data_IF_690448754067
#
_entry.id   IF_690448754067
#
_cell.length_a   1.000
_cell.length_b   1.000
_cell.length_c   1.000
_cell.angle_alpha   90.00
_cell.angle_beta   90.00
_cell.angle_gamma   90.00
#
_symmetry.space_group_name_H-M   'P 1'
#
loop_
_entity.id
_entity.type
_entity.pdbx_description
1 polymer ?
#
# COMPACT_ATOMS: atom_id res chain seq x y z
N UNK A 1 -17.42 -1.45 -6.54
CA UNK A 1 -15.85 -1.11 -7.40
C UNK A 1 -16.23 0.10 -8.03
N UNK A 2 -15.03 1.63 -7.67
CA UNK A 2 -15.53 2.49 -8.27
C UNK A 2 -14.61 2.41 -9.99
N UNK A 3 -14.30 1.32 -10.25
CA UNK A 3 -14.15 1.56 -11.93
C UNK A 3 -14.98 1.29 -12.45
N UNK A 4 -16.77 0.76 -12.29
CA UNK A 4 -17.78 0.69 -12.84
C UNK A 4 -18.28 2.44 -12.96
N UNK A 5 -18.39 3.13 -12.45
CA UNK A 5 -18.77 4.39 -12.24
C UNK A 5 -18.71 4.96 -13.32
N UNK A 6 -17.36 5.21 -14.20
CA UNK A 6 -16.66 5.73 -14.81
C UNK A 6 -17.09 5.47 -16.26
N UNK A 7 -17.96 4.68 -16.37
CA UNK A 7 -18.27 4.12 -18.02
C UNK A 7 -19.60 4.96 -18.41
N UNK A 8 -20.41 5.20 -17.69
CA UNK A 8 -21.70 5.56 -18.15
C UNK A 8 -21.87 6.90 -18.57
N UNK A 9 -21.67 7.34 -19.95
CA UNK A 9 -21.76 8.73 -20.64
C UNK A 9 -22.32 8.25 -21.57
N UNK A 10 -23.65 7.66 -21.63
CA UNK A 10 -24.32 7.67 -23.31
C UNK A 10 -24.56 8.80 -23.24
N UNK A 11 -24.50 8.67 -24.98
CA UNK A 11 -25.00 9.97 -25.77
C UNK A 11 -26.27 9.96 -25.65
N UNK A 12 -26.79 11.40 -24.81
CA UNK A 12 -28.62 11.39 -24.96
C UNK A 12 -28.00 12.22 -26.19
N UNK A 13 -28.64 12.49 -27.00
CA UNK A 13 -29.58 13.21 -28.34
C UNK A 13 -29.96 14.33 -27.19
N UNK A 14 -29.06 15.91 -26.68
CA UNK A 14 -29.44 16.84 -26.53
C UNK A 14 -29.77 17.61 -27.21
N UNK A 15 -31.49 18.03 -26.71
CA UNK A 15 -32.01 19.07 -27.95
C UNK A 15 -31.15 20.20 -27.65
N UNK A 16 -31.00 21.22 -29.10
CA UNK A 16 -30.09 22.13 -29.53
C UNK A 16 -30.09 23.08 -29.10
N UNK A 17 -29.09 24.02 -28.13
CA UNK A 17 -29.27 25.36 -27.12
C UNK A 17 -30.02 26.48 -28.41
N UNK A 18 -30.61 26.92 -27.74
CA UNK A 18 -31.28 28.07 -28.37
C UNK A 18 -30.32 29.63 -27.61
N UNK A 19 -30.33 30.63 -28.96
CA UNK A 19 -29.71 31.21 -28.20
C UNK A 19 -30.58 32.61 -27.47
N UNK A 20 -30.16 32.98 -26.27
CA UNK A 20 -31.05 33.94 -25.23
C UNK A 20 -31.12 35.19 -26.13
N UNK A 21 -29.71 36.04 -27.00
CA UNK A 21 -29.98 37.23 -27.73
C UNK A 21 -31.08 36.97 -29.12
N UNK A 22 -31.49 35.85 -29.59
CA UNK A 22 -31.83 35.99 -30.83
C UNK A 22 -32.63 34.72 -30.86
N UNK A 23 -34.18 35.43 -30.77
CA UNK A 23 -35.08 34.10 -30.77
C UNK A 23 -35.08 33.31 -31.93
N UNK A 24 -35.27 32.18 -31.79
CA UNK A 24 -35.80 30.73 -32.82
C UNK A 24 -34.14 30.22 -33.54
N UNK A 25 -32.72 30.88 -32.66
CA UNK A 25 -31.60 31.07 -33.49
C UNK A 25 -30.95 29.71 -32.33
N UNK A 26 -30.37 28.42 -33.25
CA UNK A 26 -29.18 27.86 -32.63
C UNK A 26 -28.15 28.48 -32.09
N UNK A 27 -27.51 27.78 -30.82
CA UNK A 27 -26.49 28.01 -30.93
C UNK A 27 -24.93 26.70 -31.80
N UNK A 28 -24.64 27.30 -32.90
CA UNK A 28 -23.60 26.47 -33.83
C UNK A 28 -22.04 26.95 -33.56
N UNK A 29 -21.88 28.27 -32.89
CA UNK A 29 -20.68 28.48 -33.14
C UNK A 29 -20.11 28.75 -31.66
N UNK A 30 -18.76 28.80 -31.22
CA UNK A 30 -18.15 28.78 -30.07
C UNK A 30 -17.13 30.17 -30.77
N UNK A 31 -16.97 31.18 -29.32
CA UNK A 31 -16.07 32.29 -29.50
C UNK A 31 -14.58 31.95 -28.59
N UNK A 32 -13.67 32.11 -28.96
CA UNK A 32 -12.66 31.56 -27.85
C UNK A 32 -12.47 32.42 -27.10
N UNK A 33 -12.27 33.69 -27.09
CA UNK A 33 -12.11 34.63 -26.32
C UNK A 33 -12.91 35.14 -25.48
N UNK A 34 -13.99 34.65 -25.19
CA UNK A 34 -15.60 34.79 -24.29
C UNK A 34 -15.94 33.59 -24.10
N UNK A 35 -15.42 32.61 -24.23
CA UNK A 35 -15.13 31.26 -23.36
C UNK A 35 -17.03 30.41 -23.88
N UNK A 36 -17.73 31.29 -25.06
CA UNK A 36 -18.97 31.23 -24.79
C UNK A 36 -19.86 30.78 -26.11
N UNK A 37 -20.92 29.44 -26.23
CA UNK A 37 -21.54 29.36 -27.59
C UNK A 37 -22.62 30.20 -27.83
N UNK A 38 -22.75 30.44 -29.25
CA UNK A 38 -23.66 31.25 -29.75
C UNK A 38 -24.00 31.13 -31.24
N UNK A 39 -25.20 31.88 -31.82
CA UNK A 39 -25.90 31.56 -32.85
C UNK A 39 -24.81 32.43 -33.99
N UNK A 40 -25.05 32.15 -34.97
CA UNK A 40 -24.35 32.62 -36.92
C UNK A 40 -24.77 34.69 -35.98
N UNK A 41 -25.79 34.76 -35.82
CA UNK A 41 -25.91 36.35 -35.69
C UNK A 41 -25.24 37.05 -34.46
N UNK A 42 -25.26 36.51 -33.60
CA UNK A 42 -23.92 36.62 -32.29
C UNK A 42 -22.68 37.10 -33.32
N UNK A 43 -22.26 36.38 -34.18
CA UNK A 43 -20.86 36.19 -34.46
C UNK A 43 -20.64 37.27 -35.88
N UNK A 44 -21.20 37.92 -36.19
CA UNK A 44 -21.63 38.84 -36.78
C UNK A 44 -21.82 40.62 -36.59
N UNK A 45 -22.57 40.31 -34.99
CA UNK A 45 -23.10 41.73 -34.07
C UNK A 45 -21.71 41.53 -33.25
N UNK A 46 -22.02 41.21 -31.58
CA UNK A 46 -21.66 41.31 -30.76
C UNK A 46 -20.09 40.73 -30.39
N UNK A 47 -20.03 39.30 -31.38
CA UNK A 47 -18.58 38.75 -31.30
C UNK A 47 -17.72 39.00 -32.63
N UNK A 48 -18.28 40.30 -33.73
CA UNK A 48 -17.29 40.53 -34.79
C UNK A 48 -15.82 40.57 -34.94
N UNK A 49 -15.63 40.71 -34.14
CA UNK A 49 -14.16 40.84 -33.55
C UNK A 49 -13.24 39.96 -33.37
N UNK A 50 -13.97 38.95 -32.82
CA UNK A 50 -13.58 37.98 -32.00
C UNK A 50 -13.44 36.34 -33.17
N UNK A 51 -12.46 35.59 -32.58
CA UNK A 51 -12.11 34.57 -33.34
C UNK A 51 -13.09 33.67 -32.94
N UNK A 52 -13.98 32.86 -33.97
CA UNK A 52 -14.91 31.94 -33.60
C UNK A 52 -15.08 30.99 -34.71
N UNK A 53 -15.43 29.41 -33.78
CA UNK A 53 -15.05 28.24 -34.57
C UNK A 53 -16.83 27.64 -34.81
N UNK A 54 -16.86 26.41 -35.31
CA UNK A 54 -17.60 25.47 -34.91
C UNK A 54 -17.38 24.62 -33.38
N UNK A 55 -19.01 25.27 -32.86
CA UNK A 55 -19.22 24.95 -31.64
C UNK A 55 -18.92 23.22 -31.34
N UNK A 56 -19.65 22.48 -32.33
CA UNK A 56 -19.22 20.85 -32.63
C UNK A 56 -18.14 20.46 -32.48
N UNK A 57 -17.00 21.11 -33.14
CA UNK A 57 -15.00 21.08 -33.16
C UNK A 57 -14.85 20.85 -31.85
N UNK A 58 -15.28 21.81 -31.05
CA UNK A 58 -14.85 22.49 -29.72
C UNK A 58 -15.40 21.03 -28.94
N UNK A 59 -16.65 20.52 -28.68
CA UNK A 59 -16.96 20.03 -27.98
C UNK A 59 -16.65 18.65 -28.45
N UNK A 60 -16.44 17.73 -29.34
CA UNK A 60 -16.01 16.88 -29.17
C UNK A 60 -14.57 17.00 -29.52
N UNK A 61 -13.35 18.10 -29.64
CA UNK A 61 -12.10 18.12 -29.11
C UNK A 61 -11.89 18.03 -27.46
N UNK A 62 -12.78 18.56 -26.88
CA UNK A 62 -12.88 18.45 -25.38
C UNK A 62 -13.48 17.54 -24.45
N UNK A 63 -14.43 16.65 -25.38
CA UNK A 63 -14.67 14.96 -25.38
C UNK A 63 -13.77 14.54 -25.44
N UNK A 64 -13.25 14.44 -26.47
CA UNK A 64 -11.42 13.60 -26.97
C UNK A 64 -10.33 13.81 -25.97
N UNK A 65 -10.06 14.86 -25.28
CA UNK A 65 -9.10 15.33 -24.40
C UNK A 65 -9.78 14.57 -22.88
N UNK A 66 -10.94 14.57 -22.57
CA UNK A 66 -11.21 14.52 -21.26
C UNK A 66 -11.82 12.70 -21.50
N UNK A 67 -11.74 12.12 -22.38
CA UNK A 67 -11.42 10.36 -22.61
C UNK A 67 -9.95 9.82 -22.31
N UNK A 68 -9.65 10.60 -23.64
CA UNK A 68 -7.97 10.45 -23.35
C UNK A 68 -7.52 10.72 -21.97
N UNK A 69 -7.42 11.72 -20.94
CA UNK A 69 -7.16 11.84 -19.37
C UNK A 69 -7.97 10.31 -18.77
N UNK A 70 -9.28 10.16 -18.60
CA UNK A 70 -10.11 8.97 -17.92
C UNK A 70 -9.31 7.98 -18.26
N UNK A 71 -9.30 7.53 -19.65
CA UNK A 71 -8.67 5.98 -19.78
C UNK A 71 -7.25 5.97 -19.53
N UNK A 72 -6.20 7.01 -19.29
CA UNK A 72 -4.87 7.34 -18.52
C UNK A 72 -4.98 7.30 -17.14
N UNK A 73 -6.19 7.01 -16.90
CA UNK A 73 -6.34 7.23 -14.99
C UNK A 73 -7.11 5.83 -15.23
N UNK A 74 -7.95 5.36 -15.72
CA UNK A 74 -8.40 3.82 -15.72
C UNK A 74 -7.22 2.61 -15.88
N UNK A 75 -6.16 3.08 -16.71
CA UNK A 75 -5.11 2.19 -16.67
C UNK A 75 -4.05 2.17 -15.47
N UNK A 76 -3.98 3.38 -14.54
CA UNK A 76 -3.00 3.78 -13.58
C UNK A 76 -3.64 2.90 -12.60
N UNK A 77 -5.08 2.73 -12.37
CA UNK A 77 -5.76 2.38 -11.46
C UNK A 77 -5.01 0.97 -11.09
N UNK A 78 -5.41 -0.08 -11.63
CA UNK A 78 -5.07 -1.35 -11.41
C UNK A 78 -3.70 -1.85 -11.07
N UNK A 79 -2.85 -0.97 -12.04
CA UNK A 79 -1.22 -0.69 -11.20
C UNK A 79 -0.86 -0.44 -9.64
N UNK A 80 -1.78 0.85 -9.37
CA UNK A 80 -1.32 1.43 -7.69
C UNK A 80 -2.36 0.22 -6.97
N UNK A 81 -3.37 -0.35 -7.56
CA UNK A 81 -3.97 -1.49 -6.45
C UNK A 81 -3.28 -2.74 -6.65
N UNK A 82 -2.59 -3.53 -7.62
CA UNK A 82 -1.36 -4.30 -7.34
C UNK A 82 -0.01 -3.60 -6.56
N UNK A 83 0.20 -2.51 -6.82
CA UNK A 83 1.62 -2.21 -5.77
C UNK A 83 0.99 -2.37 -4.43
N UNK A 84 -0.42 -1.78 -4.22
CA UNK A 84 -0.62 -1.54 -2.89
C UNK A 84 -0.75 -3.13 -2.12
N UNK A 85 -1.41 -3.82 -2.41
CA UNK A 85 -1.01 -5.45 -2.35
C UNK A 85 0.47 -5.51 -2.18
N UNK A 86 1.07 -5.69 -3.29
CA UNK A 86 2.35 -5.86 -3.36
C UNK A 86 3.12 -5.48 -1.96
N UNK A 87 3.02 -4.14 -1.28
CA UNK A 87 3.79 -3.83 -0.67
C UNK A 87 3.39 -3.99 1.02
N UNK A 88 1.97 -4.26 1.01
CA UNK A 88 0.97 -5.25 2.53
C UNK A 88 1.61 -6.41 2.50
N UNK A 89 2.29 -7.44 1.30
CA UNK A 89 2.52 -8.38 0.84
C UNK A 89 3.75 -8.54 2.10
N UNK A 90 4.59 -7.51 1.23
CA UNK A 90 5.99 -7.58 1.87
C UNK A 90 5.86 -7.10 3.36
N UNK A 91 5.10 -6.55 3.82
CA UNK A 91 4.87 -6.02 5.15
C UNK A 91 5.00 -6.84 6.30
N UNK A 92 3.71 -7.73 5.59
CA UNK A 92 3.14 -8.92 6.42
C UNK A 92 4.50 -10.21 6.32
N UNK A 93 5.50 -10.38 5.49
CA UNK A 93 6.52 -10.87 5.44
C UNK A 93 7.24 -11.02 6.65
N UNK A 94 7.47 -9.37 6.01
CA UNK A 94 8.55 -8.79 7.30
C UNK A 94 8.20 -9.31 8.97
N UNK A 95 6.95 -9.16 9.40
CA UNK A 95 6.50 -9.34 10.68
C UNK A 95 6.70 -10.68 11.00
N UNK A 96 6.38 -11.79 9.99
CA UNK A 96 6.05 -12.71 10.52
C UNK A 96 7.78 -13.30 10.42
N UNK A 97 8.88 -13.11 9.54
CA UNK A 97 9.91 -13.40 9.26
C UNK A 97 10.72 -12.92 10.76
N UNK A 98 10.39 -11.72 11.16
CA UNK A 98 11.15 -10.98 12.35
C UNK A 98 10.65 -11.88 13.90
N UNK A 99 9.05 -12.54 13.78
CA UNK A 99 8.55 -13.00 14.94
C UNK A 99 9.67 -14.45 14.60
N UNK A 100 9.78 -14.93 13.32
CA UNK A 100 10.14 -16.40 13.60
C UNK A 100 11.95 -16.34 13.71
N UNK A 101 12.27 -15.13 13.48
CA UNK A 101 13.97 -14.90 14.36
C UNK A 101 14.00 -14.81 15.37
N UNK A 102 12.98 -13.87 15.81
CA UNK A 102 13.15 -14.11 17.69
C UNK A 102 12.35 -15.54 18.41
N UNK A 103 11.84 -16.19 18.01
CA UNK A 103 11.36 -17.13 18.53
C UNK A 103 12.91 -18.38 18.30
N UNK A 104 13.58 -18.24 16.86
CA UNK A 104 14.66 -19.11 16.98
C UNK A 104 15.69 -18.50 18.01
N UNK A 105 15.70 -17.28 18.04
CA UNK A 105 16.86 -17.06 18.94
C UNK A 105 16.50 -17.44 20.32
N UNK A 106 15.29 -16.76 20.75
CA UNK A 106 14.75 -17.24 22.20
C UNK A 106 14.81 -18.77 22.56
N UNK A 107 14.56 -19.70 21.70
CA UNK A 107 14.63 -21.59 21.62
C UNK A 107 16.32 -21.49 21.79
N UNK A 108 17.15 -21.09 21.11
CA UNK A 108 18.46 -20.78 20.83
C UNK A 108 19.36 -20.81 22.11
N UNK A 109 18.62 -19.65 22.73
CA UNK A 109 19.15 -19.68 24.38
C UNK A 109 18.85 -19.99 25.33
N UNK A 110 17.55 -20.68 25.07
CA UNK A 110 16.80 -21.71 26.57
C UNK A 110 17.42 -23.15 26.08
N UNK A 111 18.08 -23.39 25.17
CA UNK A 111 18.84 -24.89 24.93
C UNK A 111 19.89 -25.17 25.20
N UNK A 112 20.81 -23.64 25.19
CA UNK A 112 21.98 -23.58 25.67
C UNK A 112 22.16 -23.33 27.30
N UNK A 113 21.18 -22.26 27.66
CA UNK A 113 20.75 -22.28 29.08
C UNK A 113 20.71 -23.82 29.77
N UNK A 114 19.68 -24.14 29.26
CA UNK A 114 19.51 -26.04 29.71
C UNK A 114 21.08 -26.60 29.68
N UNK A 115 21.66 -26.44 28.61
CA UNK A 115 22.84 -27.05 28.61
C UNK A 115 23.62 -26.69 29.85
N UNK A 116 24.35 -25.65 29.84
CA UNK A 116 25.00 -25.22 30.84
C UNK A 116 24.80 -25.43 32.05
N UNK A 117 23.30 -25.41 32.22
CA UNK A 117 22.90 -26.09 33.50
C UNK A 117 22.68 -27.61 34.36
N UNK A 118 22.87 -28.32 33.27
CA UNK A 118 23.12 -29.47 32.85
C UNK A 118 24.65 -30.03 33.31
N UNK A 119 25.31 -28.97 32.75
CA UNK A 119 26.93 -29.16 32.92
C UNK A 119 27.40 -29.53 33.75
N UNK A 120 26.73 -27.83 34.69
CA UNK A 120 26.92 -27.32 36.62
C UNK A 120 26.26 -28.37 37.42
N UNK A 121 25.16 -29.07 36.97
CA UNK A 121 24.68 -29.73 38.06
C UNK A 121 25.85 -31.20 37.91
N UNK A 122 26.02 -31.65 36.60
CA UNK A 122 27.02 -32.66 36.59
C UNK A 122 28.38 -32.15 37.50
N UNK A 123 29.01 -31.28 37.20
CA UNK A 123 30.27 -31.18 38.07
C UNK A 123 30.26 -30.87 39.56
N UNK A 124 29.38 -30.04 40.19
CA UNK A 124 28.42 -30.39 41.43
C UNK A 124 28.41 -31.81 42.22
N UNK A 125 27.74 -32.53 41.28
CA UNK A 125 27.60 -33.67 41.79
C UNK A 125 28.66 -34.43 41.95
N UNK A 126 30.01 -34.20 40.94
CA UNK A 126 31.00 -35.10 40.98
C UNK A 126 32.13 -34.54 41.97
N UNK A 127 32.02 -33.27 42.14
CA UNK A 127 32.62 -32.58 43.47
C UNK A 127 32.17 -33.12 44.79
N UNK A 128 30.75 -32.91 44.91
CA UNK A 128 30.27 -33.59 46.37
C UNK A 128 30.44 -35.18 46.54
N UNK A 129 30.68 -36.26 45.14
CA UNK A 129 30.70 -37.35 44.88
C UNK A 129 32.34 -37.41 45.65
N UNK A 130 33.28 -36.54 45.11
CA UNK A 130 34.89 -37.08 45.44
C UNK A 130 34.90 -36.30 47.14
N UNK A 131 34.48 -35.66 47.07
CA UNK A 131 34.57 -34.94 48.38
C UNK A 131 34.11 -35.67 49.85
N UNK A 132 32.83 -36.69 49.34
CA UNK A 132 32.39 -37.58 50.30
C UNK A 132 32.97 -38.54 50.74
N UNK A 133 34.12 -39.11 49.39
CA UNK A 133 35.21 -40.33 49.37
C UNK A 133 36.25 -39.99 50.20
N UNK A 134 36.54 -38.77 49.58
CA UNK A 134 37.85 -38.25 50.80
C UNK A 134 37.64 -38.15 52.28
N UNK A 135 36.40 -37.32 52.50
CA UNK A 135 35.86 -37.29 54.13
C UNK A 135 35.54 -38.59 54.96
N UNK A 136 34.96 -40.05 54.12
CA UNK A 136 35.18 -41.44 54.47
C UNK A 136 36.14 -42.04 54.83
N UNK A 137 36.93 -41.75 53.72
CA UNK A 137 39.27 -41.99 53.87
C UNK A 137 39.63 -41.31 55.06
N UNK A 138 39.27 -40.16 55.57
CA UNK A 138 39.98 -39.28 56.97
C UNK A 138 39.24 -39.71 58.09
N UNK A 139 37.94 -40.08 58.07
CA UNK A 139 37.27 -40.57 59.63
C UNK A 139 37.52 -42.00 59.41
N UNK A 140 38.10 -43.04 58.65
CA UNK A 140 38.31 -44.17 59.07
C UNK A 140 39.72 -43.86 59.17
N UNK A 141 40.90 -43.13 58.69
CA UNK A 141 42.30 -43.09 59.43
C UNK A 141 41.96 -42.45 61.13
N UNK A 142 41.45 -41.44 61.22
CA UNK A 142 40.94 -41.19 62.16
C UNK A 142 40.08 -42.24 63.36
N UNK A 143 39.90 -43.13 63.20
CA UNK A 143 38.97 -44.26 64.15
C UNK A 143 40.20 -44.75 64.21
N UNK A 144 40.97 -44.95 63.68
CA UNK A 144 42.38 -45.78 63.47
C UNK A 144 43.48 -45.33 64.72
N UNK A 145 43.47 -44.26 64.76
CA UNK A 145 44.35 -43.25 65.18
C UNK A 145 43.21 -43.08 66.72
N UNK A 146 43.09 -43.48 67.01
CA UNK A 146 41.65 -43.36 68.35
C UNK A 146 42.08 -44.85 68.63
N UNK A 147 42.28 -45.64 68.16
CA UNK A 147 42.15 -47.12 68.54
C UNK A 147 43.49 -47.49 68.91
N UNK A 148 44.68 -46.97 68.84
CA UNK A 148 46.05 -47.24 68.88
C UNK A 148 46.74 -46.15 69.87
#
# INVERSE_FOLDING_TARGET
DAIAMLDSASAVPGKPLSCPNHEGKTMEYYCEACETAMCHECTVGEHREHVTVPLRDVVEQHKASLRQQLDAIKSRLPQLAAAMELVSGISQQLAERKNDAVAEIGSTFTELEKALGQRKGLLVRDLEALCGAKQKVLQAQLEVLRQG
#
